data_IF_623676132724
#
_entry.id   IF_623676132724
#
_cell.length_a   1.000
_cell.length_b   1.000
_cell.length_c   1.000
_cell.angle_alpha   90.00
_cell.angle_beta   90.00
_cell.angle_gamma   90.00
#
_symmetry.space_group_name_H-M   'P 1'
#
loop_
_entity.id
_entity.type
_entity.pdbx_description
1 polymer ?
#
# COMPACT_ATOMS: atom_id res chain seq x y z
N UNK A 1 29.14 -20.02 16.17
CA UNK A 1 29.43 -18.38 16.42
C UNK A 1 29.51 -17.74 14.86
N UNK A 2 28.16 -17.30 14.44
CA UNK A 2 28.37 -16.56 12.76
C UNK A 2 29.58 -15.20 12.99
N UNK A 3 30.75 -15.77 12.52
CA UNK A 3 32.09 -14.33 12.21
C UNK A 3 31.34 -13.70 10.92
N UNK A 4 30.36 -12.56 11.64
CA UNK A 4 29.67 -11.89 10.16
C UNK A 4 30.74 -10.58 10.01
N UNK A 5 31.20 -10.73 8.61
CA UNK A 5 31.98 -9.45 8.03
C UNK A 5 31.75 -8.31 8.12
N UNK A 6 32.17 -7.34 8.76
CA UNK A 6 31.13 -5.61 8.45
C UNK A 6 31.17 -5.57 6.74
N UNK A 7 32.01 -6.23 6.00
CA UNK A 7 31.49 -6.06 4.45
C UNK A 7 30.50 -6.75 4.33
N UNK A 8 29.99 -7.85 4.87
CA UNK A 8 28.53 -8.34 4.42
C UNK A 8 27.06 -7.75 4.82
N UNK A 9 27.78 -6.94 6.48
CA UNK A 9 26.76 -6.21 6.38
C UNK A 9 26.78 -5.16 5.76
N UNK A 10 27.49 -4.50 5.33
CA UNK A 10 27.43 -3.18 4.99
C UNK A 10 26.74 -3.57 3.25
N UNK A 11 26.94 -4.89 2.51
CA UNK A 11 25.97 -5.17 1.23
C UNK A 11 24.89 -5.42 1.28
N UNK A 12 24.80 -5.93 2.43
CA UNK A 12 23.33 -6.34 2.96
C UNK A 12 21.67 -5.06 2.94
N UNK A 13 22.26 -3.89 3.59
CA UNK A 13 21.86 -2.63 4.08
C UNK A 13 21.66 -1.93 2.24
N UNK A 14 22.57 -2.54 1.23
CA UNK A 14 21.88 -1.93 0.03
C UNK A 14 20.73 -2.54 -0.41
N UNK A 15 19.95 -3.58 -0.14
CA UNK A 15 18.71 -3.90 -0.13
C UNK A 15 17.89 -3.30 -0.25
N UNK A 16 17.44 -2.59 1.46
CA UNK A 16 16.84 -2.07 1.84
C UNK A 16 16.82 -0.69 1.13
N UNK A 17 17.66 -0.48 0.64
CA UNK A 17 18.24 1.12 0.30
C UNK A 17 17.27 0.95 -1.44
N UNK A 18 17.71 -0.03 -2.44
CA UNK A 18 17.24 -0.33 -3.02
C UNK A 18 15.96 -0.53 -3.35
N UNK A 19 15.23 -0.81 -2.57
CA UNK A 19 13.74 -1.04 -2.23
C UNK A 19 13.24 0.28 -1.66
N UNK A 20 13.95 0.88 -1.21
CA UNK A 20 13.45 2.23 -0.67
C UNK A 20 13.50 3.06 -1.68
N UNK A 21 14.44 3.41 -2.46
CA UNK A 21 14.27 3.74 -4.08
C UNK A 21 13.60 3.72 -4.83
N UNK A 22 13.44 2.51 -5.21
CA UNK A 22 12.30 1.71 -6.18
C UNK A 22 10.86 2.57 -5.70
N UNK A 23 10.68 2.26 -4.04
CA UNK A 23 8.98 2.66 -3.76
C UNK A 23 9.10 3.95 -3.83
N UNK A 24 10.00 4.90 -4.08
CA UNK A 24 10.06 6.93 -4.36
C UNK A 24 9.42 6.98 -5.54
N UNK A 25 10.31 5.80 -6.53
CA UNK A 25 9.98 6.02 -7.78
C UNK A 25 9.20 5.72 -8.42
N UNK A 26 8.47 4.56 -7.52
CA UNK A 26 7.26 3.86 -7.92
C UNK A 26 6.11 5.13 -7.51
N UNK A 27 6.21 5.29 -6.24
CA UNK A 27 5.04 6.85 -6.23
C UNK A 27 5.07 7.90 -6.52
N UNK A 28 6.32 8.55 -7.27
CA UNK A 28 6.54 9.41 -8.32
C UNK A 28 5.51 8.81 -9.70
N UNK A 29 5.70 7.92 -10.23
CA UNK A 29 5.22 7.40 -11.22
C UNK A 29 3.66 7.22 -11.24
N UNK A 30 3.16 6.62 -9.81
CA UNK A 30 1.84 6.70 -9.57
C UNK A 30 1.00 8.49 -9.59
N UNK A 31 1.79 9.16 -8.87
CA UNK A 31 1.70 10.21 -9.41
C UNK A 31 1.55 10.84 -9.87
N UNK A 32 1.97 10.73 -11.50
CA UNK A 32 2.19 11.06 -13.12
C UNK A 32 1.22 10.25 -13.89
N UNK A 33 1.68 9.31 -13.71
CA UNK A 33 0.19 8.14 -14.43
C UNK A 33 -0.31 7.36 -14.18
N UNK A 34 -0.83 7.56 -12.56
CA UNK A 34 -1.45 7.05 -11.65
C UNK A 34 -2.89 7.17 -12.09
N UNK A 35 -4.05 6.24 -11.69
CA UNK A 35 -5.13 6.76 -11.72
C UNK A 35 -5.96 7.56 -10.45
N UNK A 36 -7.03 7.85 -10.66
CA UNK A 36 -7.64 9.00 -10.21
C UNK A 36 -7.58 9.15 -8.50
N UNK A 37 -7.20 7.46 -7.59
CA UNK A 37 -7.22 7.42 -6.66
C UNK A 37 -5.90 7.54 -5.80
N UNK A 38 -5.03 8.61 -5.40
CA UNK A 38 -3.67 9.13 -5.46
C UNK A 38 -3.24 8.27 -3.39
N UNK A 39 -4.41 6.67 -3.28
CA UNK A 39 -4.43 6.72 -2.09
C UNK A 39 -2.61 6.07 -1.70
N UNK A 40 -2.77 5.76 -2.62
CA UNK A 40 -1.14 4.66 -2.65
C UNK A 40 0.25 5.38 -2.80
N UNK A 41 0.31 6.74 -3.01
CA UNK A 41 1.30 7.44 -3.29
C UNK A 41 2.06 8.12 -1.96
N UNK A 42 0.98 8.72 -1.07
CA UNK A 42 1.98 8.97 0.41
C UNK A 42 3.04 8.08 1.34
N UNK A 43 2.05 6.81 0.91
CA UNK A 43 2.29 5.65 2.12
C UNK A 43 3.48 5.21 1.46
N UNK A 44 3.89 4.92 0.02
CA UNK A 44 4.65 4.42 -0.49
C UNK A 44 5.96 5.40 -0.85
N UNK A 45 6.03 7.17 -0.73
CA UNK A 45 6.56 8.53 -0.83
C UNK A 45 7.45 8.32 0.57
N UNK A 46 6.55 8.46 1.79
CA UNK A 46 7.60 9.05 3.26
C UNK A 46 8.10 7.38 3.49
N UNK A 47 7.17 6.15 3.20
CA UNK A 47 8.15 4.73 3.90
C UNK A 47 9.26 4.94 3.41
N UNK A 48 9.26 5.29 2.03
CA UNK A 48 10.14 4.64 0.79
C UNK A 48 11.51 5.93 1.37
N UNK A 49 11.25 7.11 1.54
CA UNK A 49 12.25 8.15 2.02
C UNK A 49 13.16 7.45 3.41
N UNK A 50 11.76 7.37 4.32
CA UNK A 50 12.36 7.05 5.41
C UNK A 50 13.20 5.74 5.82
N UNK A 51 12.66 4.67 5.16
CA UNK A 51 13.86 3.35 4.54
C UNK A 51 15.15 3.57 3.93
N UNK A 52 15.09 4.49 2.95
CA UNK A 52 16.03 4.91 2.66
C UNK A 52 16.89 6.06 3.32
N UNK A 53 16.96 6.47 4.40
CA UNK A 53 17.69 7.20 5.72
C UNK A 53 17.65 6.36 6.52
N UNK A 54 17.27 5.59 6.90
CA UNK A 54 17.91 4.89 7.61
C UNK A 54 19.06 3.81 6.95
N UNK A 55 18.51 2.98 6.07
CA UNK A 55 19.81 2.76 4.93
C UNK A 55 20.86 3.33 4.82
N UNK A 56 20.97 4.52 4.59
CA UNK A 56 22.64 5.29 4.20
C UNK A 56 23.41 5.22 6.08
N UNK A 57 22.50 5.52 6.64
CA UNK A 57 22.58 5.57 8.05
C UNK A 57 23.63 4.18 8.33
N UNK A 58 22.90 3.20 7.93
CA UNK A 58 23.79 1.48 8.06
C UNK A 58 24.30 1.72 7.47
N UNK A 59 24.68 1.96 6.15
CA UNK A 59 26.10 1.94 5.78
C UNK A 59 26.84 3.02 5.69
N UNK A 60 26.91 3.90 6.47
CA UNK A 60 27.83 4.77 6.69
C UNK A 60 28.18 3.95 7.96
N UNK A 61 27.63 3.39 9.22
CA UNK A 61 27.93 2.77 10.21
C UNK A 61 28.82 1.80 10.28
N UNK A 62 28.87 1.20 9.04
CA UNK A 62 29.21 0.01 8.33
C UNK A 62 30.72 0.13 8.02
N UNK A 63 30.81 1.35 7.08
CA UNK A 63 32.14 1.92 6.92
C UNK A 63 32.77 2.75 7.03
N UNK A 64 32.25 3.66 8.16
CA UNK A 64 33.18 4.40 9.07
C UNK A 64 33.65 4.06 10.23
N UNK A 65 33.25 2.30 10.32
CA UNK A 65 33.04 2.28 11.90
C UNK A 65 32.99 3.01 13.23
N UNK A 66 31.68 3.94 13.13
CA UNK A 66 31.62 5.11 13.53
C UNK A 66 30.48 4.61 14.72
N UNK A 67 30.85 3.84 15.94
CA UNK A 67 29.80 2.82 16.96
C UNK A 67 28.60 4.11 17.08
N UNK A 68 28.79 5.26 17.20
CA UNK A 68 27.72 6.07 17.64
C UNK A 68 26.51 6.45 16.63
N UNK A 69 27.09 6.09 15.21
CA UNK A 69 26.05 5.96 13.85
C UNK A 69 25.86 4.53 13.95
N UNK A 70 26.13 3.61 14.38
CA UNK A 70 25.54 2.04 14.61
C UNK A 70 24.47 2.59 15.41
N UNK A 71 24.32 2.64 16.69
CA UNK A 71 23.44 2.98 17.76
C UNK A 71 22.36 3.76 17.28
N UNK A 72 22.67 5.19 16.32
CA UNK A 72 21.57 5.65 16.12
C UNK A 72 20.94 4.85 15.35
N UNK A 73 21.62 4.20 14.12
CA UNK A 73 20.67 3.62 13.03
C UNK A 73 19.98 2.52 13.86
N UNK A 74 20.26 1.43 14.85
CA UNK A 74 19.48 0.77 15.68
C UNK A 74 18.60 1.41 16.38
N UNK A 75 18.61 2.58 16.71
CA UNK A 75 17.52 3.51 17.31
C UNK A 75 16.29 3.44 16.20
N UNK A 76 16.66 3.98 15.35
CA UNK A 76 16.07 4.75 14.01
C UNK A 76 15.19 3.71 13.62
N UNK A 77 16.04 2.24 13.58
CA UNK A 77 15.39 1.34 12.55
C UNK A 77 14.39 0.47 13.02
N UNK A 78 14.33 0.46 14.81
CA UNK A 78 13.61 0.26 15.98
C UNK A 78 12.36 0.83 15.73
N UNK A 79 12.63 2.34 15.54
CA UNK A 79 11.15 3.22 15.93
C UNK A 79 10.37 2.76 14.07
N UNK A 80 11.30 3.26 13.09
CA UNK A 80 10.89 2.55 11.99
C UNK A 80 9.67 1.28 11.84
N UNK A 81 10.54 0.17 12.10
CA UNK A 81 9.86 -1.39 12.32
C UNK A 81 8.27 -1.13 13.01
N UNK A 82 8.09 0.03 14.49
CA UNK A 82 7.22 0.05 15.00
C UNK A 82 6.17 0.64 14.45
N UNK A 83 6.38 1.81 13.40
CA UNK A 83 5.59 2.72 12.84
C UNK A 83 5.31 2.17 11.64
N UNK A 84 6.06 1.01 11.00
CA UNK A 84 5.35 0.09 9.76
C UNK A 84 4.51 -0.98 10.19
N UNK A 85 4.93 -1.69 11.34
CA UNK A 85 4.04 -2.71 11.75
C UNK A 85 2.52 -1.97 12.41
N UNK A 86 2.84 -0.72 13.08
CA UNK A 86 1.43 -0.29 13.23
C UNK A 86 0.52 -0.24 12.20
N UNK A 87 1.05 0.52 10.96
CA UNK A 87 0.25 0.72 9.73
C UNK A 87 0.25 -0.09 8.87
N UNK A 88 0.80 -1.53 9.36
CA UNK A 88 0.11 -2.75 8.84
C UNK A 88 -1.13 -3.22 9.43
N UNK A 89 -1.06 -3.18 10.57
CA UNK A 89 -2.41 -3.42 11.64
C UNK A 89 -3.65 -2.31 11.08
N UNK A 90 -3.57 -1.16 10.62
CA UNK A 90 -4.29 -0.22 10.37
C UNK A 90 -5.07 -0.93 8.88
N UNK A 91 -3.86 -0.85 8.32
CA UNK A 91 -4.00 -1.27 6.95
C UNK A 91 -4.69 -2.73 6.91
N UNK A 92 -4.77 -3.80 6.95
CA UNK A 92 -5.41 -4.66 7.83
C UNK A 92 -6.69 -4.61 8.08
N UNK A 93 -6.73 -3.39 9.51
CA UNK A 93 -8.40 -3.07 9.98
C UNK A 93 -9.04 -2.71 8.98
N UNK A 94 -8.47 -2.32 7.70
CA UNK A 94 -9.33 -1.27 6.58
C UNK A 94 -9.52 -2.35 5.92
N UNK A 95 -8.89 -3.55 5.22
CA UNK A 95 -9.13 -4.59 4.69
C UNK A 95 -10.05 -5.85 5.09
N UNK A 96 -10.10 -5.96 6.21
CA UNK A 96 -10.57 -7.16 6.65
C UNK A 96 -12.05 -8.12 6.72
N UNK A 97 -13.08 -6.69 6.13
CA UNK A 97 -14.29 -7.09 6.24
C UNK A 97 -14.42 -8.04 4.72
N UNK A 98 -15.37 -8.95 5.12
CA UNK A 98 -15.91 -10.03 4.09
C UNK A 98 -16.19 -9.50 2.77
N UNK A 99 -16.03 -10.51 1.67
CA UNK A 99 -16.66 -10.06 0.27
C UNK A 99 -17.90 -10.45 0.12
N UNK A 100 -18.96 -9.77 -0.02
CA UNK A 100 -20.17 -9.93 -0.90
C UNK A 100 -19.49 -10.22 -2.50
N UNK A 101 -20.18 -10.90 -3.16
CA UNK A 101 -19.58 -10.98 -4.64
C UNK A 101 -20.01 -10.00 -5.72
N UNK A 102 -19.03 -9.77 -6.46
CA UNK A 102 -18.93 -8.77 -7.34
C UNK A 102 -20.32 -8.74 -8.23
N UNK A 103 -20.97 -10.10 -8.33
CA UNK A 103 -22.10 -10.52 -9.21
C UNK A 103 -23.61 -9.24 -8.58
N UNK A 104 -23.07 -9.45 -7.29
CA UNK A 104 -24.73 -8.20 -6.65
C UNK A 104 -24.13 -6.79 -6.32
N UNK A 105 -23.06 -6.44 -6.82
CA UNK A 105 -23.07 -5.05 -7.34
C UNK A 105 -22.02 -4.54 -5.68
N UNK A 106 -21.43 -3.23 -5.64
CA UNK A 106 -20.75 -3.03 -4.31
C UNK A 106 -21.39 -2.04 -3.19
N UNK A 107 -21.99 -2.07 -2.32
CA UNK A 107 -22.86 -1.34 -1.22
C UNK A 107 -21.52 -1.13 -0.66
N UNK A 108 -21.85 0.54 -0.37
CA UNK A 108 -20.61 1.16 0.18
C UNK A 108 -20.57 0.64 1.86
N UNK A 109 -22.25 0.52 2.53
CA UNK A 109 -21.66 -0.68 3.79
C UNK A 109 -21.39 -1.75 4.28
N UNK A 110 -20.81 -2.46 2.79
CA UNK A 110 -19.70 -3.37 3.40
C UNK A 110 -18.03 -2.96 3.85
N UNK A 111 -18.18 -2.09 3.47
CA UNK A 111 -16.83 -1.30 4.04
C UNK A 111 -16.59 -0.91 5.44
N UNK A 112 -15.35 -0.69 5.51
CA UNK A 112 -15.09 -0.33 7.28
C UNK A 112 -15.13 1.34 7.26
N UNK A 113 -15.81 1.50 8.65
CA UNK A 113 -15.82 3.09 8.71
C UNK A 113 -15.36 4.17 7.82
N UNK A 114 -14.29 3.59 8.66
CA UNK A 114 -12.77 4.68 7.46
C UNK A 114 -12.91 4.88 5.94
N UNK A 115 -13.18 3.60 5.36
CA UNK A 115 -13.33 3.87 3.99
C UNK A 115 -14.72 4.24 3.22
N UNK A 116 -15.72 4.18 4.07
CA UNK A 116 -17.01 4.86 4.01
C UNK A 116 -16.97 6.61 4.10
N UNK A 117 -16.42 6.83 5.45
CA UNK A 117 -16.19 8.38 5.33
C UNK A 117 -15.66 8.83 4.24
N UNK A 118 -14.25 8.27 3.67
CA UNK A 118 -13.58 8.82 2.58
C UNK A 118 -14.69 9.40 1.35
N UNK A 119 -15.05 8.47 1.27
CA UNK A 119 -16.43 8.58 0.04
C UNK A 119 -17.39 9.75 0.45
N UNK A 120 -18.04 9.43 1.78
CA UNK A 120 -19.81 10.56 1.95
C UNK A 120 -18.45 11.83 1.71
N UNK A 121 -17.08 12.13 2.57
CA UNK A 121 -16.51 13.56 2.25
C UNK A 121 -16.97 14.24 0.88
N UNK A 122 -18.04 15.10 0.76
CA UNK A 122 -17.96 15.91 -0.78
C UNK A 122 -16.96 16.28 -1.86
N UNK A 123 -16.20 16.93 -0.94
CA UNK A 123 -14.33 17.27 -1.02
C UNK A 123 -14.00 16.08 -1.92
N UNK A 124 -13.48 15.45 -1.23
CA UNK A 124 -12.51 14.15 -1.74
C UNK A 124 -13.48 13.11 -3.23
N UNK A 125 -15.00 13.22 -2.83
CA UNK A 125 -15.85 12.59 -3.58
C UNK A 125 -15.94 13.44 -5.30
N UNK A 126 -15.91 14.80 -5.02
CA UNK A 126 -15.80 15.87 -6.04
C UNK A 126 -14.41 15.83 -7.18
N UNK A 127 -13.12 15.20 -6.63
CA UNK A 127 -11.94 15.32 -7.17
C UNK A 127 -12.23 13.98 -7.85
N UNK A 128 -12.31 12.93 -6.98
CA UNK A 128 -12.39 11.14 -7.77
C UNK A 128 -13.16 11.61 -8.75
N UNK A 129 -14.65 11.89 -8.82
CA UNK A 129 -15.42 11.45 -9.73
C UNK A 129 -14.91 12.87 -11.27
N UNK A 130 -14.79 14.01 -10.76
CA UNK A 130 -14.03 14.89 -11.90
C UNK A 130 -12.78 13.70 -12.95
N UNK A 131 -12.25 13.49 -12.14
CA UNK A 131 -11.17 12.62 -12.31
C UNK A 131 -11.99 11.28 -13.49
N UNK A 132 -12.46 10.78 -12.59
CA UNK A 132 -13.07 9.48 -13.17
C UNK A 132 -13.72 9.78 -14.64
N UNK A 133 -14.43 11.39 -14.99
CA UNK A 133 -15.40 11.39 -16.05
C UNK A 133 -13.87 12.06 -17.33
N UNK A 134 -13.12 12.42 -16.73
CA UNK A 134 -11.63 13.23 -17.47
C UNK A 134 -11.02 11.90 -17.95
N UNK A 135 -11.19 10.65 -16.92
CA UNK A 135 -10.41 9.84 -17.53
C UNK A 135 -11.37 8.66 -18.41
N UNK A 136 -12.56 8.81 -18.87
CA UNK A 136 -13.29 8.16 -19.46
C UNK A 136 -13.37 6.80 -18.93
N UNK A 137 -13.37 6.55 -17.87
CA UNK A 137 -13.43 5.03 -17.86
C UNK A 137 -14.39 3.91 -18.17
N UNK A 138 -15.61 4.59 -19.03
CA UNK A 138 -16.57 3.97 -18.85
C UNK A 138 -16.80 3.83 -20.91
N UNK A 139 -16.07 4.81 -21.32
CA UNK A 139 -15.81 4.88 -22.86
C UNK A 139 -15.34 4.01 -23.50
N UNK A 140 -13.89 3.76 -22.78
CA UNK A 140 -13.03 2.35 -23.57
C UNK A 140 -13.97 0.99 -23.44
N UNK A 141 -14.79 0.84 -22.74
CA UNK A 141 -15.90 -0.30 -23.15
C UNK A 141 -16.67 -0.65 -24.15
N UNK A 142 -17.08 0.39 -24.75
CA UNK A 142 -17.79 1.13 -25.85
C UNK A 142 -17.12 0.43 -27.13
N UNK A 143 -15.92 0.33 -27.40
CA UNK A 143 -15.27 -0.22 -28.40
C UNK A 143 -14.79 -1.71 -28.37
N UNK A 144 -15.18 -1.82 -27.33
CA UNK A 144 -14.90 -3.82 -26.68
C UNK A 144 -16.02 -4.65 -26.52
N UNK A 145 -17.57 -4.04 -27.01
CA UNK A 145 -18.32 -4.42 -27.12
C UNK A 145 -18.99 -5.07 -28.00
N UNK A 146 -18.28 -6.45 -28.83
CA UNK A 146 -18.80 -7.49 -29.54
C UNK A 146 -19.55 -8.01 -28.54
N UNK A 147 -21.12 -7.76 -28.64
CA UNK A 147 -22.36 -8.73 -28.55
C UNK A 147 -22.38 -9.95 -27.63
N UNK A 148 -21.34 -10.57 -27.02
CA UNK A 148 -20.90 -11.31 -25.96
C UNK A 148 -21.18 -11.21 -24.09
N UNK A 149 -22.23 -12.23 -23.57
CA UNK A 149 -21.81 -12.14 -22.24
C UNK A 149 -20.53 -12.08 -21.30
N UNK A 150 -19.20 -12.24 -21.63
CA UNK A 150 -18.18 -12.34 -21.59
C UNK A 150 -17.91 -10.95 -21.29
N UNK A 151 -18.22 -10.26 -21.76
CA UNK A 151 -16.69 -8.28 -21.97
C UNK A 151 -16.97 -8.36 -20.80
N UNK A 152 -18.03 -8.67 -19.71
CA UNK A 152 -17.77 -7.97 -17.98
C UNK A 152 -16.57 -8.39 -17.43
N UNK A 153 -15.88 -9.99 -17.91
CA UNK A 153 -15.00 -10.42 -16.92
C UNK A 153 -13.88 -9.74 -16.77
N UNK A 154 -13.59 -8.80 -17.56
CA UNK A 154 -12.24 -8.15 -17.59
C UNK A 154 -12.33 -7.09 -16.85
N UNK A 155 -13.18 -6.46 -16.27
CA UNK A 155 -13.45 -4.74 -16.08
C UNK A 155 -13.30 -4.88 -14.38
N UNK A 156 -12.72 -3.51 -14.14
CA UNK A 156 -12.08 -3.11 -13.02
C UNK A 156 -13.29 -3.14 -12.09
N UNK A 157 -13.59 -3.07 -10.90
CA UNK A 157 -14.18 -2.58 -9.95
C UNK A 157 -14.81 -1.94 -9.95
N UNK A 158 -14.72 -0.26 -10.01
CA UNK A 158 -14.70 1.09 -10.87
C UNK A 158 -16.00 0.54 -11.35
N UNK A 159 -15.04 0.09 -13.10
CA UNK A 159 -16.00 0.24 -13.92
C UNK A 159 -17.47 -0.43 -13.72
N UNK A 160 -17.31 -1.95 -13.21
CA UNK A 160 -18.38 -2.35 -12.96
C UNK A 160 -19.17 -1.91 -12.12
N UNK A 161 -18.79 -0.43 -10.99
CA UNK A 161 -19.97 -0.06 -10.08
C UNK A 161 -20.77 1.17 -11.16
N UNK A 162 -19.46 1.82 -11.61
CA UNK A 162 -19.53 3.15 -12.32
C UNK A 162 -20.72 2.84 -13.77
N UNK A 163 -20.15 1.99 -14.63
CA UNK A 163 -20.63 2.04 -16.03
C UNK A 163 -21.52 0.74 -16.17
N UNK A 164 -22.15 0.28 -14.76
CA UNK A 164 -23.48 -0.84 -15.52
C UNK A 164 -24.28 -0.66 -13.99
N UNK A 165 -25.26 -0.34 -14.68
CA UNK A 165 -26.73 0.18 -13.34
C UNK A 165 -26.66 -1.35 -12.48
N UNK A 166 -27.16 -1.48 -11.22
CA UNK A 166 -27.00 -2.45 -10.23
C UNK A 166 -28.33 -3.61 -10.84
N UNK A 167 -28.18 -5.04 -10.92
CA UNK A 167 -29.26 -6.03 -11.28
C UNK A 167 -30.43 -5.80 -10.52
N UNK A 168 -30.86 -5.25 -9.48
CA UNK A 168 -32.24 -5.17 -8.85
C UNK A 168 -33.16 -3.71 -9.88
N UNK A 169 -31.98 -3.12 -10.24
CA UNK A 169 -32.94 -1.94 -11.07
C UNK A 169 -34.06 -2.69 -12.36
N UNK A 170 -33.31 -4.52 -12.90
CA UNK A 170 -34.33 -4.81 -13.82
C UNK A 170 -33.78 -4.08 -15.13
N UNK A 171 -32.81 -3.67 -15.43
CA UNK A 171 -32.63 -2.92 -16.92
C UNK A 171 -31.91 -3.96 -17.51
N UNK A 172 -32.30 -3.91 -18.68
CA UNK A 172 -31.82 -4.66 -19.83
C UNK A 172 -30.98 -4.28 -20.59
N UNK A 173 -29.79 -4.16 -21.23
CA UNK A 173 -28.63 -3.76 -22.04
C UNK A 173 -29.39 -4.05 -23.09
N UNK A 174 -29.77 -2.53 -24.11
CA UNK A 174 -29.86 -2.51 -25.51
C UNK A 174 -28.48 -1.73 -26.40
N UNK A 175 -27.95 -3.33 -27.45
CA UNK A 175 -27.01 -2.88 -28.38
C UNK A 175 -25.91 -2.35 -28.38
N UNK A 176 -26.01 -1.32 -27.48
CA UNK A 176 -24.74 -0.64 -26.66
C UNK A 176 -24.28 -1.10 -25.55
N UNK A 177 -22.96 -1.11 -24.89
CA UNK A 177 -22.37 -1.06 -23.90
C UNK A 177 -22.80 -0.13 -22.59
N UNK A 178 -23.10 0.54 -22.51
CA UNK A 178 -23.31 1.77 -21.47
C UNK A 178 -24.83 2.09 -21.69
N UNK A 179 -25.20 1.49 -22.28
CA UNK A 179 -26.74 2.20 -22.91
C UNK A 179 -27.88 1.45 -22.05
N UNK A 180 -28.42 2.24 -21.40
CA UNK A 180 -29.92 0.72 -20.71
C UNK A 180 -31.26 0.69 -20.77
N UNK A 181 -32.35 0.11 -21.71
CA UNK A 181 -33.45 0.18 -21.01
C UNK A 181 -34.02 0.38 -20.02
N UNK A 182 -34.45 1.19 -20.00
CA UNK A 182 -35.35 1.89 -18.65
C UNK A 182 -36.39 0.71 -18.27
N UNK A 183 -36.85 -0.35 -17.25
CA UNK A 183 -38.49 -0.63 -17.17
C UNK A 183 -39.55 0.56 -17.56
N UNK A 184 -40.56 0.23 -18.11
CA UNK A 184 -41.69 1.18 -18.33
C UNK A 184 -42.36 1.06 -16.89
N UNK A 185 -42.34 -0.01 -16.17
CA UNK A 185 -43.43 -0.03 -14.69
C UNK A 185 -42.43 0.94 -13.31
N UNK A 186 -41.15 1.61 -14.01
CA UNK A 186 -40.16 2.01 -13.16
C UNK A 186 -39.12 0.80 -12.33
N UNK A 187 -37.99 1.01 -11.70
CA UNK A 187 -37.04 0.00 -11.05
C UNK A 187 -37.89 -0.69 -10.08
N UNK A 188 -37.48 -1.90 -10.19
CA UNK A 188 -38.11 -3.16 -9.41
C UNK A 188 -38.17 -2.73 -7.71
N UNK A 189 -37.82 -1.89 -7.29
CA UNK A 189 -37.15 -1.59 -5.73
C UNK A 189 -37.32 -0.13 -6.02
N UNK A 190 -37.33 0.40 -4.52
CA UNK A 190 -37.15 1.98 -4.78
C UNK A 190 -35.39 2.27 -3.60
N UNK A 191 -34.73 1.86 -5.05
CA UNK A 191 -33.29 2.04 -4.94
C UNK A 191 -33.10 3.40 -5.59
N UNK A 192 -31.83 4.08 -4.39
CA UNK A 192 -31.23 5.39 -5.03
C UNK A 192 -30.98 5.32 -6.47
N UNK A 193 -29.96 4.87 -6.11
CA UNK A 193 -28.75 4.03 -7.32
C UNK A 193 -29.62 3.75 -8.64
N UNK A 194 -31.17 3.38 -8.37
CA UNK A 194 -31.35 3.04 -9.96
C UNK A 194 -32.30 4.24 -10.59
N UNK A 195 -32.96 5.46 -9.48
CA UNK A 195 -32.92 6.59 -9.48
C UNK A 195 -32.41 7.49 -10.12
N UNK A 196 -30.98 7.61 -9.35
CA UNK A 196 -30.18 8.55 -10.20
C UNK A 196 -29.23 7.89 -11.41
N UNK A 197 -29.11 6.55 -12.17
CA UNK A 197 -28.84 6.05 -13.40
C UNK A 197 -29.51 7.13 -14.13
N UNK A 198 -28.37 7.39 -15.50
CA UNK A 198 -28.36 7.93 -16.41
C UNK A 198 -27.82 7.75 -17.46
N UNK A 199 -27.99 7.22 -19.21
CA UNK A 199 -27.89 6.85 -20.20
C UNK A 199 -26.82 7.96 -20.79
N UNK A 200 -26.57 9.29 -20.17
CA UNK A 200 -25.87 9.96 -20.64
C UNK A 200 -24.01 9.29 -20.54
N UNK A 201 -23.31 9.67 -21.40
CA UNK A 201 -21.87 9.58 -21.11
C UNK A 201 -20.94 10.47 -19.93
N UNK A 202 -21.47 11.30 -19.78
CA UNK A 202 -20.80 12.35 -19.06
C UNK A 202 -21.85 12.07 -17.52
N UNK A 203 -22.39 11.25 -17.29
CA UNK A 203 -23.24 11.95 -16.28
C UNK A 203 -22.92 10.15 -15.16
N UNK A 204 -23.75 9.28 -16.14
CA UNK A 204 -23.85 7.74 -16.24
C UNK A 204 -24.39 7.32 -14.39
N UNK A 205 -23.76 6.58 -13.74
CA UNK A 205 -24.08 5.86 -12.44
C UNK A 205 -22.35 6.86 -11.44
N UNK A 206 -22.22 7.52 -11.68
CA UNK A 206 -21.31 8.76 -10.93
C UNK A 206 -21.70 9.44 -9.88
N UNK A 207 -22.55 9.53 -9.70
CA UNK A 207 -23.11 9.52 -8.58
C UNK A 207 -23.72 8.86 -7.33
N UNK A 208 -23.81 7.51 -7.69
CA UNK A 208 -24.40 6.31 -7.34
C UNK A 208 -23.86 5.80 -5.99
N UNK A 209 -24.67 5.30 -5.27
CA UNK A 209 -23.84 4.28 -4.49
C UNK A 209 -22.71 2.92 -4.70
N UNK A 210 -23.78 2.24 -5.51
CA UNK A 210 -22.44 1.45 -6.46
C UNK A 210 -21.45 2.23 -6.95
N UNK A 211 -20.85 3.10 -7.64
CA UNK A 211 -19.65 3.84 -8.00
C UNK A 211 -18.94 4.07 -6.67
N UNK A 212 -19.68 4.15 -5.78
CA UNK A 212 -18.51 5.07 -4.71
C UNK A 212 -17.88 3.40 -3.93
N UNK A 213 -19.24 2.36 -3.57
CA UNK A 213 -18.67 0.86 -3.99
C UNK A 213 -17.41 0.42 -4.49
N UNK A 214 -17.63 0.64 -6.01
CA UNK A 214 -16.53 0.17 -6.81
C UNK A 214 -15.17 0.39 -6.76
N UNK A 215 -14.93 2.12 -6.40
CA UNK A 215 -14.06 2.82 -6.11
C UNK A 215 -13.18 2.50 -4.74
N UNK A 216 -14.40 2.46 -3.75
CA UNK A 216 -14.19 1.94 -2.44
C UNK A 216 -13.40 0.34 -2.49
N UNK A 217 -13.94 -0.75 -3.38
CA UNK A 217 -13.50 -1.98 -3.59
C UNK A 217 -12.20 -2.07 -4.35
N UNK A 218 -11.94 -1.20 -5.71
CA UNK A 218 -10.71 -0.85 -5.98
C UNK A 218 -9.01 -0.48 -4.75
N UNK A 219 -9.88 0.73 -4.58
CA UNK A 219 -8.97 0.95 -2.83
C UNK A 219 -8.59 0.14 -1.88
N UNK A 220 -9.60 -0.71 -1.49
CA UNK A 220 -9.11 -2.04 -0.73
C UNK A 220 -8.37 -2.43 -1.55
N UNK A 221 -8.36 -3.49 -2.85
CA UNK A 221 -6.97 -4.19 -3.75
C UNK A 221 -6.42 -3.03 -3.55
N UNK A 222 -5.78 -2.08 -3.94
CA UNK A 222 -4.53 -1.35 -3.57
C UNK A 222 -3.50 -1.74 -2.16
N UNK A 223 -4.75 -1.20 -1.04
CA UNK A 223 -4.48 -1.49 -0.01
C UNK A 223 -3.73 -2.84 0.31
N UNK A 224 -4.44 -3.61 -0.06
CA UNK A 224 -4.04 -5.38 0.27
C UNK A 224 -2.63 -5.77 -0.69
N UNK A 225 -2.33 -5.19 -1.92
CA UNK A 225 -0.77 -4.91 -2.59
C UNK A 225 -0.26 -4.11 -1.63
N UNK A 226 -0.45 -3.36 -1.04
CA UNK A 226 0.40 -2.34 -0.20
C UNK A 226 1.20 -3.18 1.64
N UNK A 227 -0.26 -3.23 1.66
CA UNK A 227 0.15 -4.41 3.26
C UNK A 227 1.21 -5.87 2.64
N UNK A 228 1.11 -6.63 1.87
CA UNK A 228 2.04 -6.99 1.22
C UNK A 228 3.48 -7.03 1.26
N UNK A 229 3.49 -5.66 0.30
CA UNK A 229 4.74 -5.36 -0.05
C UNK A 229 4.83 -4.61 1.21
N UNK A 230 4.61 -4.05 2.30
CA UNK A 230 4.55 -3.84 3.23
C UNK A 230 5.46 -4.64 4.63
N UNK A 231 4.66 -5.70 4.60
CA UNK A 231 5.48 -7.00 5.23
C UNK A 231 6.81 -7.47 4.76
N UNK A 232 6.98 -7.39 3.41
CA UNK A 232 7.85 -8.16 2.51
C UNK A 232 9.24 -6.88 3.47
N UNK A 233 8.96 -5.16 3.28
CA UNK A 233 9.89 -4.73 3.39
C UNK A 233 10.22 -4.93 4.85
N UNK A 234 8.92 -5.13 6.18
CA UNK A 234 9.35 -5.28 7.52
C UNK A 234 10.21 -6.11 7.62
N UNK A 235 9.93 -7.86 6.88
CA UNK A 235 11.07 -9.19 6.44
C UNK A 235 12.40 -8.73 6.39
N UNK A 236 12.68 -7.85 5.16
CA UNK A 236 13.29 -7.06 5.40
C UNK A 236 14.26 -6.65 6.07
N UNK A 237 14.12 -5.44 6.85
CA UNK A 237 14.22 -4.49 7.64
C UNK A 237 14.61 -5.22 9.09
N UNK A 238 14.12 -5.95 9.39
CA UNK A 238 14.20 -6.86 10.46
C UNK A 238 15.65 -7.72 10.45
N UNK A 239 15.66 -8.54 9.81
CA UNK A 239 16.71 -9.04 9.30
C UNK A 239 18.21 -8.31 8.86
N UNK A 240 18.04 -7.41 8.94
CA UNK A 240 18.79 -6.31 8.75
C UNK A 240 19.61 -5.43 10.12
N UNK A 241 18.42 -5.29 11.15
CA UNK A 241 18.16 -5.14 12.28
C UNK A 241 19.09 -5.76 13.14
N UNK A 242 18.81 -7.36 13.12
CA UNK A 242 19.06 -8.35 13.91
C UNK A 242 20.57 -8.62 13.41
N UNK A 243 21.08 -8.66 11.85
CA UNK A 243 22.77 -8.77 12.46
C UNK A 243 23.50 -7.32 12.67
N UNK A 244 22.57 -6.39 12.75
CA UNK A 244 23.15 -5.18 13.09
C UNK A 244 23.55 -5.14 14.85
N UNK A 245 22.32 -5.78 15.46
CA UNK A 245 22.78 -6.12 16.58
C UNK A 245 23.51 -7.31 17.04
N UNK A 246 23.62 -8.11 16.16
CA UNK A 246 24.88 -9.38 16.16
C UNK A 246 26.49 -8.88 15.71
N UNK A 247 26.50 -8.07 14.82
CA UNK A 247 27.59 -7.10 14.36
C UNK A 247 27.82 -6.56 15.52
N UNK A 248 27.36 -5.68 16.49
CA UNK A 248 27.50 -5.06 17.72
C UNK A 248 28.31 -5.53 18.76
N UNK A 249 27.31 -7.03 19.06
CA UNK A 249 27.50 -8.18 20.11
C UNK A 249 29.16 -8.66 19.96
N UNK A 250 29.13 -8.87 18.75
CA UNK A 250 30.72 -9.60 18.18
C UNK A 250 31.69 -8.22 18.75
N UNK A 251 31.47 -7.39 17.96
CA UNK A 251 32.37 -6.23 18.67
C UNK A 251 32.82 -5.80 20.03
N UNK A 252 31.65 -6.38 20.81
CA UNK A 252 31.40 -6.37 22.30
C UNK A 252 32.58 -6.94 23.12
N UNK A 253 31.99 -8.46 22.49
CA UNK A 253 33.01 -9.54 22.55
C UNK A 253 33.80 -9.56 22.96
N UNK A 254 34.74 -9.45 21.32
CA UNK A 254 36.29 -8.94 20.92
C UNK A 254 37.21 -8.08 21.81
N UNK A 255 35.94 -6.66 22.05
CA UNK A 255 36.69 -5.46 23.06
C UNK A 255 37.57 -6.27 24.26
N UNK A 256 36.02 -6.75 24.66
CA UNK A 256 36.31 -7.51 26.24
C UNK A 256 37.37 -8.96 26.44
N UNK A 257 37.16 -9.73 25.26
CA UNK A 257 37.87 -10.39 25.45
C UNK A 257 39.66 -10.03 25.24
N UNK A 258 40.33 -9.33 24.30
CA UNK A 258 41.07 -8.47 24.36
C UNK A 258 41.41 -7.45 25.25
N UNK A 259 40.73 -6.84 26.38
CA UNK A 259 40.76 -6.31 27.52
C UNK A 259 41.15 -7.08 28.86
N UNK A 260 40.47 -8.49 28.71
CA UNK A 260 40.76 -9.81 29.30
C UNK A 260 42.48 -10.13 29.63
N UNK A 261 42.51 -10.46 28.07
CA UNK A 261 43.92 -10.66 27.79
C UNK A 261 45.02 -9.53 27.99
N UNK A 262 44.93 -8.67 27.78
CA UNK A 262 45.92 -7.46 28.09
C UNK A 262 45.66 -7.14 30.24
N UNK A 263 44.86 -7.68 30.82
CA UNK A 263 44.60 -7.78 32.09
C UNK A 263 45.63 -8.58 32.27
N UNK A 264 45.27 -10.00 31.98
CA UNK A 264 46.31 -11.21 32.39
C UNK A 264 47.85 -10.67 31.72
N UNK A 265 47.88 -9.94 30.75
CA UNK A 265 49.71 -9.70 30.55
C UNK A 265 50.52 -8.78 31.18
N UNK A 266 49.44 -8.28 31.99
CA UNK A 266 50.26 -7.07 33.07
C UNK A 266 50.54 -8.11 34.42
N UNK A 267 51.55 -8.67 34.80
CA UNK A 267 51.94 -9.02 35.83
C UNK A 267 51.63 -7.97 37.02
N UNK A 268 50.91 -8.88 38.42
CA UNK A 268 51.17 -8.08 39.14
C UNK A 268 52.69 -7.87 40.41
N UNK A 269 53.65 -7.60 39.11
CA UNK A 269 54.87 -6.93 39.72
C UNK A 269 54.89 -5.34 40.13
N UNK A 270 54.19 -5.32 40.55
CA UNK A 270 54.35 -3.55 41.65
C UNK A 270 53.43 -3.50 42.64
N UNK A 271 53.22 -4.76 43.66
CA UNK A 271 53.55 -4.60 44.96
C UNK A 271 53.69 -5.07 45.78
N UNK A 272 54.82 -4.75 46.65
CA UNK A 272 56.03 -5.22 47.31
C UNK A 272 57.29 -5.70 46.82
N UNK A 273 57.75 -3.67 46.87
CA UNK A 273 59.07 -3.95 48.16
C UNK A 273 59.11 -2.50 47.98
#
# INVERSE_FOLDING_TARGET
MLRINNRRVGILQALPMMVGLGAMGGALYIGVHGGCDKVLQYPLLFGGLMVSVVSTLGLLGALCSLTAALYLYLLLAFFLLLAFASFTVAALFVSARPYHAPHLGFRVRDFSPFLQHYVTHPSHWHDTRRCLLAARICLGLTLHANNDSRIFQHWSSTQYGCCKPPVQCGFTLMKNSTFWDVPKVGPSMNDSDCMAWNNSEDKLCYDCDSCKGGVLANIRKQWRHLTIFNICVIVLVTTVYILGCYAIRNNRLDYSNYKSQRRIRIPSTVMHH
#
